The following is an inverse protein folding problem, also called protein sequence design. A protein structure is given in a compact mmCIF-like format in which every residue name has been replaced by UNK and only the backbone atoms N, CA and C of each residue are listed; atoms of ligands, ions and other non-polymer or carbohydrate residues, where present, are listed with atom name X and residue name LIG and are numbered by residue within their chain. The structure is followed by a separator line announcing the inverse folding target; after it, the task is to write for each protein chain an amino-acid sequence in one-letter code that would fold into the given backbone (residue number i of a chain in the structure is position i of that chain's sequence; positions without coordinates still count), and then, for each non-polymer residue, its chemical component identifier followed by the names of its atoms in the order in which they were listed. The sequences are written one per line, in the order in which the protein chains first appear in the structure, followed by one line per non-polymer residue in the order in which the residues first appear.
data_IF_202971449058
#
_entry.id   IF_202971449058
#
_cell.length_a   1.000
_cell.length_b   1.000
_cell.length_c   1.000
_cell.angle_alpha   90.00
_cell.angle_beta   90.00
_cell.angle_gamma   90.00
#
_symmetry.space_group_name_H-M   'P 1'
#
loop_
_entity.id
_entity.type
_entity.pdbx_description
1 polymer ?
#
# COMPACT_ATOMS: atom_id res chain seq x y z
N UNK A 1 -16.96 -2.84 29.45
CA UNK A 1 -16.23 -1.47 29.21
C UNK A 1 -16.47 -1.91 27.42
N UNK A 2 -16.84 -1.00 26.82
CA UNK A 2 -16.35 -0.78 25.23
C UNK A 2 -15.15 -0.65 25.10
N UNK A 3 -14.64 -1.22 23.67
CA UNK A 3 -13.14 -1.17 23.29
C UNK A 3 -12.87 0.18 22.66
N UNK A 4 -11.62 0.67 23.48
CA UNK A 4 -11.62 2.28 22.72
C UNK A 4 -12.03 2.40 21.32
N UNK A 5 -12.69 3.17 20.53
CA UNK A 5 -12.76 3.37 18.88
C UNK A 5 -11.61 4.24 18.75
N UNK A 6 -11.06 3.42 17.44
CA UNK A 6 -9.66 4.38 16.61
C UNK A 6 -9.91 5.54 16.06
N UNK A 7 -8.70 6.00 16.65
CA UNK A 7 -8.78 7.41 15.82
C UNK A 7 -8.72 7.35 14.27
N UNK A 8 -9.53 8.75 13.79
CA UNK A 8 -9.93 8.37 12.64
C UNK A 8 -8.74 9.47 11.36
N UNK A 9 -8.09 10.24 12.56
CA UNK A 9 -7.41 11.35 12.05
C UNK A 9 -6.59 11.25 10.82
N UNK A 10 -5.65 10.03 11.13
CA UNK A 10 -4.91 9.32 9.91
C UNK A 10 -5.63 8.88 8.57
N UNK A 11 -6.47 8.57 8.85
CA UNK A 11 -7.64 7.99 7.46
C UNK A 11 -7.61 9.09 6.39
N UNK A 12 -8.57 10.20 7.43
CA UNK A 12 -8.50 11.79 6.25
C UNK A 12 -7.94 12.68 5.92
N UNK A 13 -6.27 12.22 6.45
CA UNK A 13 -4.80 12.74 6.08
C UNK A 13 -5.34 12.16 4.49
N UNK A 14 -5.19 10.91 4.52
CA UNK A 14 -4.75 9.82 3.41
C UNK A 14 -6.25 10.15 2.26
N UNK A 15 -7.56 10.32 2.65
CA UNK A 15 -8.80 10.44 1.84
C UNK A 15 -8.43 11.76 1.25
N UNK A 16 -8.16 13.20 2.15
CA UNK A 16 -7.76 14.23 1.26
C UNK A 16 -6.46 14.04 0.30
N UNK A 17 -5.79 13.40 0.52
CA UNK A 17 -3.80 13.05 -0.24
C UNK A 17 -4.67 12.42 -1.61
N UNK A 18 -5.85 11.43 -1.62
CA UNK A 18 -6.08 10.64 -2.58
C UNK A 18 -6.96 11.68 -3.66
N UNK A 19 -7.81 12.64 -2.99
CA UNK A 19 -8.68 13.46 -3.82
C UNK A 19 -7.84 14.38 -4.37
N UNK A 20 -6.68 14.89 -3.62
CA UNK A 20 -5.90 16.48 -4.30
C UNK A 20 -4.89 15.29 -5.31
N UNK A 21 -4.17 14.74 -5.31
CA UNK A 21 -3.44 13.75 -6.31
C UNK A 21 -4.26 13.27 -7.67
N UNK A 22 -5.08 12.50 -7.36
CA UNK A 22 -5.79 11.87 -7.98
C UNK A 22 -7.41 12.34 -8.75
N UNK A 23 -7.92 13.47 -8.25
CA UNK A 23 -8.99 13.87 -8.09
C UNK A 23 -10.00 12.68 -8.64
N UNK A 24 -10.07 11.75 -8.17
CA UNK A 24 -10.94 10.47 -7.63
C UNK A 24 -11.63 10.61 -6.35
N UNK A 25 -12.34 9.44 -5.82
CA UNK A 25 -12.83 8.98 -4.61
C UNK A 25 -12.07 7.76 -3.96
N UNK A 26 -12.22 7.84 -2.81
CA UNK A 26 -11.62 6.55 -2.30
C UNK A 26 -11.96 5.15 -2.60
N UNK A 27 -13.33 5.46 -2.83
CA UNK A 27 -14.15 3.78 -3.22
C UNK A 27 -14.70 3.73 -4.24
N UNK A 28 -14.83 2.48 -4.89
CA UNK A 28 -15.11 2.07 -6.31
C UNK A 28 -16.71 1.59 -5.79
N UNK A 29 -17.65 2.45 -6.83
CA UNK A 29 -19.19 1.59 -6.50
C UNK A 29 -19.04 0.59 -6.87
N UNK A 30 -18.29 0.19 -8.31
CA UNK A 30 -18.84 -1.22 -8.80
C UNK A 30 -17.49 -2.37 -8.30
N UNK A 31 -17.36 -2.60 -7.45
CA UNK A 31 -16.78 -3.85 -6.63
C UNK A 31 -16.08 -4.61 -7.82
N UNK A 32 -16.16 -5.17 -9.34
CA UNK A 32 -15.80 -5.70 -9.97
C UNK A 32 -14.52 -4.98 -11.01
N UNK A 33 -14.67 -3.47 -10.68
CA UNK A 33 -13.79 -2.64 -11.42
C UNK A 33 -12.80 -2.16 -10.57
N UNK A 34 -13.11 -2.65 -9.15
CA UNK A 34 -12.20 -2.00 -8.17
C UNK A 34 -10.77 -2.66 -8.23
N UNK A 35 -9.86 -2.09 -7.27
CA UNK A 35 -8.80 -2.39 -7.13
C UNK A 35 -8.28 -3.20 -6.00
N UNK A 36 -7.90 -4.48 -5.89
CA UNK A 36 -7.68 -5.03 -4.55
C UNK A 36 -6.57 -4.73 -3.91
N UNK A 37 -6.53 -4.71 -2.54
CA UNK A 37 -5.56 -5.33 -1.77
C UNK A 37 -5.84 -6.50 -0.36
N UNK A 38 -4.99 -6.76 0.18
CA UNK A 38 -4.88 -7.54 1.34
C UNK A 38 -4.17 -6.59 2.42
N UNK A 39 -4.79 -6.96 3.44
CA UNK A 39 -4.52 -6.44 4.58
C UNK A 39 -4.13 -7.77 5.84
N UNK A 40 -2.81 -7.77 6.22
CA UNK A 40 -2.72 -8.98 7.15
C UNK A 40 -2.40 -8.47 8.80
N UNK A 41 -2.89 -8.68 9.58
CA UNK A 41 -2.87 -8.27 11.23
C UNK A 41 -1.74 -8.89 12.12
N UNK A 42 -0.98 -8.12 12.38
CA UNK A 42 0.50 -8.69 13.31
C UNK A 42 -0.12 -9.14 14.46
N UNK A 43 -1.02 -7.44 14.87
CA UNK A 43 -1.66 -7.01 16.09
C UNK A 43 -2.73 -7.07 15.92
N UNK A 44 -3.81 -7.38 17.41
CA UNK A 44 -4.88 -6.60 17.48
C UNK A 44 -5.57 -6.58 19.04
N UNK A 45 -6.10 -5.93 19.63
CA UNK A 45 -7.24 -5.70 20.87
C UNK A 45 -8.19 -6.14 20.50
N UNK A 46 -8.87 -5.88 19.74
CA UNK A 46 -9.69 -6.72 19.36
C UNK A 46 -10.16 -7.83 18.53
N UNK A 47 -11.03 -8.52 18.94
CA UNK A 47 -11.52 -9.67 17.73
C UNK A 47 -12.03 -9.39 16.46
N UNK A 48 -11.31 -10.36 15.40
CA UNK A 48 -11.07 -9.85 14.08
C UNK A 48 -12.29 -10.40 13.36
N UNK A 49 -13.15 -9.30 13.76
CA UNK A 49 -14.61 -9.27 12.80
C UNK A 49 -14.50 -8.48 11.75
N UNK A 50 -15.11 -8.78 10.83
CA UNK A 50 -15.28 -8.05 9.30
C UNK A 50 -15.56 -6.75 9.65
N UNK A 51 -16.59 -5.94 10.68
CA UNK A 51 -16.67 -4.61 10.85
C UNK A 51 -14.94 -4.07 11.98
N UNK A 52 -15.04 -4.86 12.51
CA UNK A 52 -13.54 -4.29 13.30
C UNK A 52 -12.82 -4.41 11.91
N UNK A 53 -12.55 -4.45 11.12
CA UNK A 53 -11.42 -4.76 10.07
C UNK A 53 -11.65 -3.33 9.59
N UNK A 54 -13.02 -3.20 8.84
CA UNK A 54 -13.35 -2.09 8.89
C UNK A 54 -13.03 -1.03 8.90
N UNK A 55 -13.49 -1.01 10.45
CA UNK A 55 -12.82 0.12 11.53
C UNK A 55 -11.64 0.59 11.58
N UNK A 56 -10.95 -0.51 11.47
CA UNK A 56 -8.97 -0.63 11.54
C UNK A 56 -9.14 0.37 10.10
N UNK A 57 -9.46 -0.36 8.64
CA UNK A 57 -9.26 0.09 7.88
C UNK A 57 -9.19 1.74 7.76
N UNK A 58 -10.81 2.25 8.08
CA UNK A 58 -11.31 3.66 8.05
C UNK A 58 -10.44 4.01 8.63
N UNK A 59 -9.68 3.77 10.13
CA UNK A 59 -8.94 4.83 10.33
C UNK A 59 -7.59 5.05 10.51
N UNK A 60 -7.27 4.10 9.40
CA UNK A 60 -6.08 4.44 8.84
C UNK A 60 -5.96 5.35 7.46
N UNK A 61 -6.71 4.53 6.70
CA UNK A 61 -7.17 5.13 5.31
C UNK A 61 -8.16 6.33 4.71
N UNK A 62 -9.46 6.15 6.26
CA UNK A 62 -10.58 7.42 5.82
C UNK A 62 -11.66 6.30 4.90
N UNK A 63 -12.12 6.91 4.25
CA UNK A 63 -13.79 6.69 3.54
C UNK A 63 -14.48 6.08 3.80
N UNK A 64 -15.71 5.65 3.53
CA UNK A 64 -16.46 4.57 4.11
C UNK A 64 -16.38 3.69 4.41
N UNK A 65 -17.28 3.11 5.94
CA UNK A 65 -16.96 1.47 5.81
C UNK A 65 -17.32 0.65 4.88
N UNK A 66 -18.62 0.80 4.72
CA UNK A 66 -19.29 0.13 2.81
C UNK A 66 -18.39 0.00 1.92
N UNK A 67 -17.34 1.09 1.45
CA UNK A 67 -16.72 1.05 0.39
C UNK A 67 -15.56 0.32 0.51
N UNK A 68 -15.08 -0.85 1.53
CA UNK A 68 -14.19 -1.36 1.71
C UNK A 68 -14.28 -2.79 0.65
N UNK A 69 -15.69 -3.11 1.00
CA UNK A 69 -15.56 -4.48 0.52
C UNK A 69 -15.11 -5.81 0.89
N UNK A 70 -14.82 -5.83 2.40
CA UNK A 70 -14.01 -6.62 3.19
C UNK A 70 -14.13 -7.83 3.12
N UNK A 71 -13.35 -8.86 2.84
CA UNK A 71 -13.26 -10.54 2.67
C UNK A 71 -12.39 -11.25 3.58
N UNK A 72 -12.67 -11.93 4.39
CA UNK A 72 -12.34 -12.84 5.11
C UNK A 72 -11.46 -14.09 3.74
N UNK A 73 -9.81 -14.14 3.73
CA UNK A 73 -9.39 -15.14 3.23
C UNK A 73 -8.94 -16.43 4.23
N UNK A 74 -8.11 -15.82 5.41
CA UNK A 74 -7.69 -16.75 6.47
C UNK A 74 -7.13 -16.43 7.54
N UNK A 75 -7.59 -16.78 8.66
CA UNK A 75 -6.67 -16.62 9.92
C UNK A 75 -6.64 -15.10 9.97
N UNK A 76 -5.62 -14.00 10.11
CA UNK A 76 -5.77 -12.85 10.48
C UNK A 76 -5.11 -12.15 8.89
N UNK A 77 -6.13 -12.69 7.82
CA UNK A 77 -6.08 -11.90 6.36
C UNK A 77 -6.80 -11.96 5.81
N UNK A 78 -7.55 -10.65 5.18
CA UNK A 78 -8.37 -9.92 4.93
C UNK A 78 -8.03 -9.29 3.51
N UNK A 79 -8.79 -9.96 2.52
CA UNK A 79 -9.09 -8.53 1.45
C UNK A 79 -10.16 -7.23 1.23
N UNK A 80 -9.38 -6.22 0.60
CA UNK A 80 -10.49 -5.26 0.76
C UNK A 80 -10.13 -4.76 -0.78
N UNK A 81 -10.99 -4.09 -1.24
CA UNK A 81 -10.85 -2.77 -2.65
C UNK A 81 -10.82 -1.21 -2.33
N UNK A 82 -10.13 -0.99 -3.15
CA UNK A 82 -10.25 0.56 -3.48
C UNK A 82 -10.62 1.30 -4.72
N UNK A 83 -10.63 1.97 -5.03
CA UNK A 83 -11.12 2.53 -6.32
C UNK A 83 -10.88 2.16 -7.65
N UNK A 84 -8.89 2.50 -7.46
CA UNK A 84 -8.17 2.68 -8.52
C UNK A 84 -6.47 1.35 -8.44
N UNK A 85 -6.08 1.50 -9.41
CA UNK A 85 -4.48 0.80 -9.17
C UNK A 85 -3.68 1.84 -8.55
N UNK A 86 -3.79 3.13 -9.22
CA UNK A 86 -2.73 4.33 -8.51
C UNK A 86 -3.37 4.65 -7.23
N UNK A 87 -4.39 4.22 -6.34
CA UNK A 87 -4.84 4.51 -5.28
C UNK A 87 -4.42 3.10 -4.61
N UNK A 88 -4.44 1.98 -5.09
CA UNK A 88 -3.88 1.02 -4.24
C UNK A 88 -2.37 0.79 -4.15
N UNK A 89 -1.81 1.25 -5.25
CA UNK A 89 -0.45 0.98 -5.06
C UNK A 89 0.25 2.21 -4.02
N UNK A 90 -0.71 3.62 -3.89
CA UNK A 90 -0.65 4.68 -2.86
C UNK A 90 -0.57 3.75 -1.53
N UNK A 91 -1.91 3.05 -1.26
CA UNK A 91 -1.46 2.33 -0.26
C UNK A 91 -0.72 1.23 0.15
N UNK A 92 -0.47 0.31 -0.95
CA UNK A 92 0.57 -0.66 -0.92
C UNK A 92 1.99 0.08 -0.06
N UNK A 93 2.28 1.23 -0.80
CA UNK A 93 3.61 2.46 -0.41
C UNK A 93 3.53 2.33 1.08
N UNK A 94 2.06 2.86 1.80
CA UNK A 94 2.44 2.61 3.29
C UNK A 94 2.90 1.63 4.24
N UNK A 95 3.46 0.56 3.59
CA UNK A 95 3.56 -0.98 4.02
C UNK A 95 3.22 -1.26 5.06
N UNK A 96 3.19 -0.52 6.45
CA UNK A 96 2.23 -0.65 7.53
C UNK A 96 1.69 0.31 8.24
N UNK A 97 0.67 -0.22 9.20
CA UNK A 97 0.27 0.73 10.08
C UNK A 97 0.14 0.25 11.59
N UNK A 98 0.68 0.98 12.75
CA UNK A 98 0.92 0.59 14.14
C UNK A 98 -0.32 1.88 15.01
N UNK A 99 -0.71 1.09 15.73
CA UNK A 99 -1.63 2.24 16.43
C UNK A 99 -1.44 1.24 17.74
N UNK A 100 -1.40 1.77 19.24
CA UNK A 100 -1.90 0.76 20.07
C UNK A 100 -2.94 0.18 20.54
N UNK A 101 -3.79 -0.24 19.42
CA UNK A 101 -5.14 -0.73 19.24
C UNK A 101 -4.56 -2.24 17.72
N UNK A 102 -3.99 -1.86 17.54
CA UNK A 102 -3.51 -2.92 15.81
C UNK A 102 -2.41 -2.61 15.38
N UNK A 103 -1.66 -4.04 15.21
CA UNK A 103 -0.97 -3.48 14.03
C UNK A 103 -1.22 -4.53 12.76
N UNK A 104 -1.24 -3.89 11.69
CA UNK A 104 -1.34 -4.31 10.07
C UNK A 104 0.17 -3.89 9.21
N UNK A 105 -0.32 -5.13 7.89
CA UNK A 105 0.57 -4.49 6.49
C UNK A 105 -0.29 -5.09 5.79
N UNK A 106 -0.12 -4.26 4.93
CA UNK A 106 -0.68 -3.75 3.53
C UNK A 106 0.60 -5.29 2.15
N UNK A 107 -0.51 -5.79 1.36
CA UNK A 107 -0.16 -6.52 0.60
C UNK A 107 -0.71 -6.30 -0.88
N UNK A 108 -0.39 -6.40 -2.20
CA UNK A 108 -1.30 -6.26 -3.42
C UNK A 108 -1.94 -7.77 -3.03
N UNK A 109 -2.84 -7.54 -3.94
CA UNK A 109 -3.49 -9.02 -4.34
C UNK A 109 -3.06 -9.37 -5.79
N UNK A 110 -2.46 -10.56 -5.58
CA UNK A 110 -2.12 -11.76 -6.72
C UNK A 110 -2.36 -11.68 -7.78
N UNK A 111 -3.39 -11.57 -8.03
CA UNK A 111 -4.18 -11.44 -9.53
C UNK A 111 -3.89 -10.70 -10.65
N UNK A 112 -3.07 -9.60 -10.59
CA UNK A 112 -2.14 -8.92 -11.69
C UNK A 112 -1.41 -9.72 -12.23
N UNK A 113 -0.70 -10.91 -12.10
CA UNK A 113 -0.04 -11.41 -12.22
C UNK A 113 1.63 -11.00 -12.25
N UNK A 114 2.88 -11.23 -13.35
CA UNK A 114 4.04 -10.64 -12.88
C UNK A 114 4.19 -9.14 -13.42
N UNK A 115 2.53 -9.00 -13.77
CA UNK A 115 3.01 -7.02 -14.40
C UNK A 115 3.24 -5.88 -13.55
N UNK A 116 2.55 -6.47 -12.05
CA UNK A 116 2.29 -5.50 -11.29
C UNK A 116 2.94 -5.24 -10.45
N UNK A 117 4.39 -5.71 -10.58
CA UNK A 117 6.04 -5.35 -10.05
C UNK A 117 6.47 -4.47 -10.80
N UNK A 118 6.53 -4.74 -12.59
CA UNK A 118 6.63 -3.54 -13.21
C UNK A 118 6.10 -2.35 -13.11
N UNK A 119 4.63 -2.42 -12.63
CA UNK A 119 3.84 -1.17 -12.90
C UNK A 119 3.69 -0.42 -11.59
N UNK A 120 3.97 -0.79 -10.40
CA UNK A 120 4.76 -0.80 -9.45
C UNK A 120 5.68 0.16 -9.24
N UNK A 121 6.64 -0.28 -9.85
CA UNK A 121 7.58 0.21 -10.33
C UNK A 121 8.11 1.47 -11.29
N UNK A 122 7.25 1.31 -12.27
CA UNK A 122 7.19 2.42 -12.77
C UNK A 122 5.91 4.00 -12.21
N UNK A 123 5.36 3.17 -11.20
CA UNK A 123 4.42 4.34 -10.12
C UNK A 123 4.96 5.01 -9.56
N UNK A 124 6.39 4.33 -8.60
CA UNK A 124 7.42 4.95 -8.08
C UNK A 124 7.98 5.66 -8.38
N UNK A 125 8.21 5.28 -9.55
CA UNK A 125 9.66 6.43 -10.17
C UNK A 125 8.57 7.42 -10.64
N UNK A 126 7.54 7.32 -11.38
CA UNK A 126 6.67 8.41 -11.44
C UNK A 126 5.74 9.72 -10.18
N UNK A 127 5.65 9.16 -9.70
CA UNK A 127 5.19 9.67 -8.33
C UNK A 127 6.46 9.73 -6.93
N UNK A 128 7.23 9.09 -6.85
CA UNK A 128 8.46 9.01 -5.86
C UNK A 128 9.01 10.62 -5.89
N UNK A 129 9.54 10.99 -7.10
CA UNK A 129 10.03 12.81 -7.37
C UNK A 129 9.18 13.66 -6.57
N UNK A 130 7.75 13.30 -6.62
CA UNK A 130 7.12 14.59 -6.49
C UNK A 130 6.87 14.11 -4.35
N UNK A 131 7.10 13.25 -4.09
CA UNK A 131 7.12 12.95 -2.75
C UNK A 131 8.59 13.29 -1.87
N UNK A 132 9.26 13.53 -2.45
CA UNK A 132 10.54 14.14 -1.76
C UNK A 132 10.42 15.40 -1.81
N UNK A 133 9.46 16.29 -2.56
CA UNK A 133 9.44 17.99 -2.52
C UNK A 133 8.32 18.15 -1.33
N UNK A 134 7.39 17.08 -0.68
CA UNK A 134 6.90 17.56 0.62
C UNK A 134 7.65 17.98 1.96
N UNK A 135 8.75 19.16 1.77
CA UNK A 135 9.86 19.33 2.93
C UNK A 135 8.44 19.62 4.60
N UNK A 136 8.73 18.67 5.04
CA UNK A 136 8.26 19.14 6.62
C UNK A 136 8.40 20.28 7.41
N UNK A 137 7.20 21.15 7.28
CA UNK A 137 7.35 22.09 7.90
C UNK A 137 8.08 22.43 9.08
N UNK A 138 8.63 21.45 9.61
CA UNK A 138 9.32 21.83 10.97
C UNK A 138 10.78 21.31 11.48
N UNK A 139 11.67 21.95 10.36
CA UNK A 139 12.56 21.84 10.80
C UNK A 139 13.53 23.37 10.96
N UNK A 140 12.98 24.22 11.53
CA UNK A 140 13.94 25.53 11.13
C UNK A 140 14.91 25.40 12.31
N UNK A 141 15.92 24.50 12.39
CA UNK A 141 17.11 24.52 12.79
C UNK A 141 18.50 25.40 12.18
N UNK A 142 18.69 26.44 12.69
CA UNK A 142 19.69 26.95 12.44
C UNK A 142 20.95 26.60 12.77
N UNK A 143 21.41 26.38 11.40
CA UNK A 143 22.91 25.33 12.02
C UNK A 143 23.67 25.14 10.49
N UNK A 144 24.22 25.97 10.13
CA UNK A 144 24.72 25.94 8.89
C UNK A 144 26.00 24.64 9.09
N UNK A 145 25.54 23.42 8.07
CA UNK A 145 26.38 22.54 7.88
C UNK A 145 26.01 22.28 6.67
N UNK A 146 26.28 22.29 5.19
CA UNK A 146 26.36 22.38 3.84
C UNK A 146 26.57 20.72 4.00
N UNK A 147 25.65 19.77 4.54
CA UNK A 147 25.87 18.19 3.71
C UNK A 147 25.95 18.25 2.35
N UNK A 148 26.96 17.72 1.38
CA UNK A 148 26.99 17.60 0.15
C UNK A 148 26.16 16.26 0.47
N UNK A 149 24.37 16.34 -0.06
CA UNK A 149 23.57 14.89 -0.50
C UNK A 149 24.80 14.53 -1.76
N UNK A 150 25.22 13.82 -1.61
CA UNK A 150 25.74 12.87 -2.61
C UNK A 150 24.58 12.50 -3.13
N UNK A 151 24.72 12.72 -4.96
CA UNK A 151 23.51 12.02 -6.09
C UNK A 151 23.81 10.42 -5.82
N UNK A 152 23.04 9.85 -5.05
CA UNK A 152 22.94 8.48 -5.46
C UNK A 152 22.36 8.00 -6.66
N UNK A 153 23.26 7.85 -7.34
CA UNK A 153 23.36 6.90 -8.84
C UNK A 153 22.38 6.10 -8.07
N UNK A 154 21.68 5.32 -9.36
CA UNK A 154 20.61 4.44 -8.93
C UNK A 154 21.41 3.08 -9.47
N UNK A 155 21.72 2.53 -8.41
CA UNK A 155 22.56 1.16 -8.58
C UNK A 155 22.21 0.33 -9.99
N UNK A 156 23.12 0.12 -10.96
CA UNK A 156 23.15 -0.79 -11.62
C UNK A 156 22.41 -2.29 -11.25
N UNK A 157 20.67 -2.57 -11.43
CA UNK A 157 20.70 -3.70 -11.09
C UNK A 157 21.25 -4.80 -12.04
N UNK A 158 21.92 -5.27 -12.43
CA UNK A 158 22.58 -6.81 -12.88
C UNK A 158 21.55 -7.84 -12.57
N UNK A 159 21.04 -7.52 -13.56
CA UNK A 159 19.85 -8.85 -13.60
C UNK A 159 21.00 -9.83 -14.29
N UNK A 160 21.55 -10.94 -13.72
CA UNK A 160 21.94 -12.40 -14.03
C UNK A 160 21.00 -13.06 -14.23
N UNK A 161 20.85 -12.67 -15.52
CA UNK A 161 19.90 -14.42 -16.28
C UNK A 161 20.38 -15.11 -16.25
N UNK A 162 20.39 -15.98 -15.52
CA UNK A 162 20.88 -17.26 -15.49
C UNK A 162 19.56 -17.73 -16.91
N UNK A 163 19.95 -17.64 -18.11
CA UNK A 163 19.19 -18.92 -18.65
C UNK A 163 19.54 -20.17 -18.79
N UNK A 164 18.97 -20.99 -17.78
CA UNK A 164 18.76 -22.40 -18.13
C UNK A 164 18.13 -22.79 -19.36
N UNK A 165 19.45 -22.99 -19.90
CA UNK A 165 18.96 -24.08 -21.31
C UNK A 165 18.60 -25.51 -20.97
N UNK A 166 17.28 -25.40 -21.01
CA UNK A 166 16.93 -27.26 -20.98
C UNK A 166 17.40 -28.12 -21.98
N UNK A 167 18.36 -28.48 -21.61
CA UNK A 167 18.59 -29.46 -22.82
C UNK A 167 17.48 -30.62 -23.28
N UNK A 168 17.10 -30.71 -24.96
CA UNK A 168 15.79 -31.51 -25.08
C UNK A 168 16.83 -32.74 -25.27
N UNK A 169 16.49 -33.96 -25.01
CA UNK A 169 16.62 -34.99 -25.26
C UNK A 169 16.63 -35.38 -26.83
N UNK A 170 16.82 -35.76 -27.96
CA UNK A 170 16.88 -36.26 -28.91
C UNK A 170 16.34 -37.37 -29.15
N UNK A 171 15.33 -38.02 -29.52
CA UNK A 171 14.58 -39.06 -29.57
C UNK A 171 15.33 -39.49 -31.32
N UNK A 172 16.11 -40.47 -31.12
CA UNK A 172 16.80 -41.51 -31.86
C UNK A 172 15.56 -42.64 -32.35
N UNK A 173 15.15 -42.66 -33.49
CA UNK A 173 14.52 -44.31 -33.88
C UNK A 173 14.14 -45.18 -33.57
#
# INVERSE_FOLDING_TARGET
MAPPLPDLSPGVGITDQVRARFSTQFHCLEPHLAFHLVVSFSHSNFPLSIENIVLALQSCLGGLPSGFHVIHIRGRVYKFSVVSKVVGFMIYRLRSFRCPLFYFHFHLWGFGGPAWIREYKNWLYEHDLEWTTVKSPHRTLTGANSIHVGRRQPLPFSLAESVTHANQPALSS
#
